data_IF_307380231251
#
_entry.id   IF_307380231251
#
_cell.length_a   1.000
_cell.length_b   1.000
_cell.length_c   1.000
_cell.angle_alpha   90.00
_cell.angle_beta   90.00
_cell.angle_gamma   90.00
#
_symmetry.space_group_name_H-M   'P 1'
#
loop_
_entity.id
_entity.type
_entity.pdbx_description
1 polymer ?
#
# COMPACT_ATOMS: atom_id res chain seq x y z
N UNK A 1 -7.09 2.65 -9.43
CA UNK A 1 -8.26 2.46 -8.95
C UNK A 1 -8.34 3.53 -7.81
N UNK A 2 -9.65 4.10 -7.63
CA UNK A 2 -9.72 5.21 -6.62
C UNK A 2 -9.70 4.99 -5.32
N UNK A 3 -10.45 4.12 -5.15
CA UNK A 3 -11.11 3.10 -3.59
C UNK A 3 -9.66 2.38 -2.79
N UNK A 4 -8.71 1.70 -3.38
CA UNK A 4 -7.77 1.74 -2.43
C UNK A 4 -6.55 2.68 -2.64
N UNK A 5 -6.78 4.30 -2.85
CA UNK A 5 -5.88 5.09 -2.63
C UNK A 5 -6.32 5.91 -1.36
N UNK A 6 -5.50 6.28 -0.45
CA UNK A 6 -5.29 6.32 1.15
C UNK A 6 -6.14 7.65 0.46
N UNK A 7 -6.91 8.15 1.67
CA UNK A 7 -7.87 9.18 1.89
C UNK A 7 -6.91 10.34 2.38
N UNK A 8 -7.39 11.76 2.38
CA UNK A 8 -6.55 12.67 2.92
C UNK A 8 -6.33 12.94 4.45
N UNK A 9 -7.23 12.49 5.11
CA UNK A 9 -6.88 11.84 6.67
C UNK A 9 -5.86 11.22 7.24
N UNK A 10 -6.13 10.19 6.13
CA UNK A 10 -5.05 8.92 6.10
C UNK A 10 -3.52 9.95 6.20
N UNK A 11 -3.23 10.38 4.76
CA UNK A 11 -2.05 11.05 4.40
C UNK A 11 -1.79 12.18 5.77
N UNK A 12 -2.10 12.99 6.24
CA UNK A 12 -2.37 13.53 7.35
C UNK A 12 -1.50 13.13 8.45
N UNK A 13 -2.23 12.02 9.06
CA UNK A 13 -1.83 10.68 9.56
C UNK A 13 0.02 10.77 9.78
N UNK A 14 0.07 10.16 8.34
CA UNK A 14 1.32 9.72 7.80
C UNK A 14 2.17 11.19 8.25
N UNK A 15 1.70 12.27 7.87
CA UNK A 15 2.64 13.53 7.56
C UNK A 15 2.92 13.79 8.97
N UNK A 16 2.37 13.56 10.10
CA UNK A 16 2.22 14.21 11.17
C UNK A 16 3.35 13.10 12.36
N UNK A 17 3.45 12.08 11.64
CA UNK A 17 4.60 10.99 12.64
C UNK A 17 5.72 10.78 11.71
N UNK A 18 5.58 11.74 10.23
CA UNK A 18 6.97 11.98 9.33
C UNK A 18 7.83 12.89 10.05
N UNK A 19 6.72 14.16 10.47
CA UNK A 19 7.21 15.45 10.95
C UNK A 19 7.96 15.04 12.06
N UNK A 20 6.82 14.29 13.50
CA UNK A 20 7.30 13.98 14.59
C UNK A 20 8.61 12.76 14.82
N UNK A 21 9.19 12.50 13.77
CA UNK A 21 10.44 11.40 13.37
C UNK A 21 11.25 12.64 12.92
N UNK A 22 10.92 13.61 12.29
CA UNK A 22 12.15 14.85 11.44
C UNK A 22 12.65 13.65 10.08
N UNK A 23 12.01 13.20 9.94
CA UNK A 23 12.08 12.31 8.13
C UNK A 23 10.76 13.13 7.62
N UNK A 24 11.67 13.30 5.99
CA UNK A 24 11.15 13.76 5.26
C UNK A 24 9.94 13.11 4.21
N UNK A 25 9.16 13.35 3.57
CA UNK A 25 8.36 12.55 2.93
C UNK A 25 9.15 11.98 1.46
N UNK A 26 10.59 12.49 1.30
CA UNK A 26 11.39 11.08 0.40
C UNK A 26 12.33 10.13 0.98
N UNK A 27 12.19 10.64 2.33
CA UNK A 27 13.24 9.93 2.90
C UNK A 27 12.33 8.85 4.12
N UNK A 28 11.23 8.72 3.71
CA UNK A 28 10.06 7.92 4.54
C UNK A 28 10.34 6.26 3.94
N UNK A 29 10.85 5.35 4.79
CA UNK A 29 10.78 4.12 4.44
C UNK A 29 10.33 3.02 5.40
N UNK A 30 9.28 3.86 6.24
CA UNK A 30 7.96 2.54 6.91
C UNK A 30 7.12 3.52 6.83
N UNK A 31 5.67 3.06 6.39
CA UNK A 31 4.41 3.56 7.11
C UNK A 31 4.53 4.10 8.54
N UNK A 32 3.48 4.81 9.02
CA UNK A 32 3.34 5.25 10.43
C UNK A 32 1.81 4.01 10.96
N UNK A 33 2.76 3.06 12.27
CA UNK A 33 1.64 2.03 12.62
C UNK A 33 0.53 2.60 12.61
N UNK A 34 -0.31 3.47 12.96
CA UNK A 34 -1.89 4.09 12.78
C UNK A 34 -2.21 4.13 11.66
N UNK A 35 -1.35 4.31 10.38
CA UNK A 35 -1.29 4.50 9.07
C UNK A 35 -2.04 3.54 8.40
N UNK A 36 -1.19 2.32 8.73
CA UNK A 36 -0.89 0.92 8.38
C UNK A 36 -2.58 0.31 8.82
N UNK A 37 -2.76 0.56 10.23
CA UNK A 37 -4.17 0.22 11.07
C UNK A 37 -5.08 0.49 10.82
N UNK A 38 -5.27 1.83 10.16
CA UNK A 38 -6.83 2.71 9.74
C UNK A 38 -6.62 2.23 8.21
N UNK A 39 -5.74 1.81 7.52
CA UNK A 39 -5.54 1.70 5.63
C UNK A 39 -6.21 0.26 5.79
N UNK A 40 -5.80 -0.85 6.61
CA UNK A 40 -6.43 -1.87 6.54
C UNK A 40 -7.41 -2.21 6.78
N UNK A 41 -7.92 -1.61 7.75
CA UNK A 41 -9.65 -1.60 8.56
C UNK A 41 -10.40 -1.13 7.62
N UNK A 42 -10.42 0.38 7.24
CA UNK A 42 -11.14 1.50 6.65
C UNK A 42 -10.92 1.36 5.04
N UNK A 43 -10.18 0.60 4.52
CA UNK A 43 -10.21 1.15 3.01
C UNK A 43 -9.64 -0.91 2.55
N UNK A 44 -8.54 -1.26 3.33
CA UNK A 44 -8.21 -2.66 2.63
C UNK A 44 -9.30 -3.39 3.01
N UNK A 45 -9.65 -4.00 3.89
CA UNK A 45 -11.00 -4.47 4.39
C UNK A 45 -12.12 -4.71 4.04
N UNK A 46 -12.74 -4.15 3.82
CA UNK A 46 -14.15 -3.86 2.81
C UNK A 46 -13.82 -3.92 1.34
N UNK A 47 -12.62 -4.16 1.05
CA UNK A 47 -12.46 -4.06 -0.49
C UNK A 47 -12.46 -5.51 -0.97
N UNK A 48 -13.15 -5.59 -2.22
CA UNK A 48 -13.06 -6.78 -2.91
C UNK A 48 -11.81 -7.40 -3.81
N UNK A 49 -11.07 -7.21 -3.28
CA UNK A 49 -9.61 -7.95 -3.78
C UNK A 49 -10.08 -8.90 -5.11
N UNK A 50 -10.68 -10.04 -4.41
CA UNK A 50 -10.71 -11.45 -5.46
C UNK A 50 -11.62 -10.49 -6.28
N UNK A 51 -12.24 -10.07 -6.85
CA UNK A 51 -13.37 -9.57 -7.98
C UNK A 51 -12.25 -8.58 -8.91
N UNK A 52 -11.49 -7.54 -7.58
CA UNK A 52 -9.95 -7.31 -8.46
C UNK A 52 -9.58 -8.32 -9.56
N UNK A 53 -8.72 -9.30 -8.88
CA UNK A 53 -7.53 -10.31 -9.56
C UNK A 53 -8.94 -10.85 -10.55
N UNK A 54 -10.07 -10.97 -10.12
CA UNK A 54 -10.95 -11.88 -11.20
C UNK A 54 -11.07 -11.46 -12.75
N UNK A 55 -10.65 -9.65 -12.46
CA UNK A 55 -10.69 -8.99 -14.22
C UNK A 55 -9.40 -8.42 -15.13
N UNK A 56 -8.38 -9.21 -13.92
CA UNK A 56 -7.06 -8.92 -14.51
C UNK A 56 -6.80 -10.15 -15.42
N UNK A 57 -5.95 -9.64 -16.46
CA UNK A 57 -5.56 -10.79 -16.99
C UNK A 57 -4.47 -11.73 -16.99
N UNK A 58 -5.13 -12.91 -16.92
CA UNK A 58 -4.48 -13.78 -16.29
C UNK A 58 -2.99 -14.27 -16.65
N UNK A 59 -2.28 -14.07 -17.50
CA UNK A 59 -1.30 -14.21 -18.94
C UNK A 59 -0.48 -12.76 -18.60
N UNK A 60 -0.63 -12.21 -17.74
CA UNK A 60 -0.42 -10.80 -17.97
C UNK A 60 0.79 -10.71 -16.06
N UNK A 61 1.46 -10.01 -16.30
CA UNK A 61 2.43 -8.92 -14.99
C UNK A 61 1.51 -7.93 -14.26
N UNK A 62 1.10 -7.69 -13.28
CA UNK A 62 0.67 -7.21 -12.81
C UNK A 62 1.25 -5.84 -12.16
N UNK A 63 1.36 -4.72 -11.79
CA UNK A 63 2.40 -4.10 -11.07
C UNK A 63 1.53 -3.05 -10.04
N UNK A 64 1.79 -2.92 -9.16
CA UNK A 64 1.52 -1.34 -7.87
C UNK A 64 2.37 -0.76 -7.98
N UNK A 65 1.93 0.17 -9.04
CA UNK A 65 2.85 1.92 -8.86
C UNK A 65 2.32 2.84 -7.96
N UNK A 66 3.40 3.17 -7.14
CA UNK A 66 3.47 4.52 -5.75
C UNK A 66 4.64 5.44 -6.29
N UNK A 67 4.10 6.17 -5.63
CA UNK A 67 5.76 7.51 -5.76
C UNK A 67 6.58 7.75 -4.58
N UNK A 68 6.57 6.52 -4.08
CA UNK A 68 7.45 6.20 -2.32
C UNK A 68 8.53 5.07 -3.42
N UNK A 69 9.71 5.18 -2.93
CA UNK A 69 10.92 4.26 -3.76
C UNK A 69 10.81 3.09 -3.02
N UNK A 70 10.62 3.04 -1.45
CA UNK A 70 10.28 1.60 -0.67
C UNK A 70 9.12 1.14 -0.57
N UNK A 71 9.03 -0.01 -0.74
CA UNK A 71 7.24 -0.85 -0.65
C UNK A 71 6.67 -0.66 0.54
N UNK A 72 7.56 -0.46 2.15
CA UNK A 72 7.25 -0.70 3.26
C UNK A 72 7.03 0.83 3.36
N UNK A 73 7.11 2.14 2.68
CA UNK A 73 6.98 3.57 3.13
C UNK A 73 5.40 4.10 2.52
N UNK A 74 4.67 2.83 1.44
CA UNK A 74 3.90 3.33 1.31
C UNK A 74 2.46 2.20 1.44
N UNK A 75 1.28 2.52 1.41
CA UNK A 75 0.27 1.37 1.02
C UNK A 75 0.33 0.43 0.23
N UNK A 76 1.19 0.20 -0.83
CA UNK A 76 1.36 -0.67 -1.62
C UNK A 76 1.57 -1.83 -0.84
N UNK A 77 3.04 -1.79 -0.12
CA UNK A 77 3.23 -2.96 0.55
C UNK A 77 2.06 -3.76 1.78
N UNK A 78 1.16 -2.73 2.17
CA UNK A 78 -0.02 -3.54 2.75
C UNK A 78 -1.27 -4.49 1.53
N UNK A 79 -1.39 -4.04 0.00
CA UNK A 79 -1.85 -4.29 -0.45
C UNK A 79 -1.69 -5.63 -0.79
N UNK A 80 0.06 -5.65 -1.05
CA UNK A 80 0.65 -6.88 -1.67
C UNK A 80 1.11 -8.41 -0.72
N UNK A 81 0.64 -7.65 0.18
CA UNK A 81 0.61 -8.42 1.47
C UNK A 81 -0.74 -9.10 1.64
N UNK A 82 -1.64 -8.36 1.75
CA UNK A 82 -3.06 -9.31 1.76
C UNK A 82 -3.08 -9.50 0.38
N UNK A 83 -2.81 -9.62 -1.12
CA UNK A 83 -3.21 -10.48 -1.92
C UNK A 83 -2.23 -11.71 -1.82
N UNK A 84 -0.79 -11.81 -1.06
CA UNK A 84 -0.31 -12.64 -1.05
C UNK A 84 -1.06 -14.12 0.34
N UNK A 85 -1.60 -12.80 0.94
CA UNK A 85 -1.81 -13.91 2.38
C UNK A 85 -3.26 -14.80 1.84
N UNK A 86 -4.14 -14.26 1.37
CA UNK A 86 -5.69 -14.25 0.93
C UNK A 86 -5.83 -15.08 -0.59
N UNK A 87 -5.30 -14.42 -1.37
CA UNK A 87 -5.22 -15.10 -2.92
C UNK A 87 -3.99 -16.04 -3.43
N UNK A 88 -2.78 -16.01 -2.37
CA UNK A 88 -1.62 -17.02 -2.98
C UNK A 88 -1.17 -16.38 -4.08
N UNK A 89 -1.21 -14.96 -4.64
CA UNK A 89 -0.32 -14.39 -5.24
C UNK A 89 1.06 -14.12 -5.27
N UNK A 90 1.81 -14.78 -6.03
CA UNK A 90 3.51 -14.42 -6.02
C UNK A 90 3.38 -12.94 -6.24
N UNK A 91 4.26 -12.44 -4.83
CA UNK A 91 4.41 -11.19 -5.57
C UNK A 91 5.81 -10.42 -4.82
N UNK A 92 6.62 -9.82 -6.10
CA UNK A 92 7.95 -9.34 -6.12
C UNK A 92 7.99 -7.94 -5.86
N UNK A 93 8.59 -7.65 -4.71
CA UNK A 93 8.78 -5.98 -4.51
C UNK A 93 10.16 -5.17 -5.23
N UNK A 94 9.70 -4.59 -6.12
CA UNK A 94 10.11 -3.49 -7.08
C UNK A 94 11.26 -2.61 -5.90
N UNK A 95 12.65 -2.76 -6.11
CA UNK A 95 13.57 -1.46 -5.23
C UNK A 95 14.00 -1.05 -6.64
N UNK A 96 14.91 0.19 -5.93
CA UNK A 96 15.56 0.71 -7.41
C UNK A 96 16.99 -0.23 -7.27
N UNK A 97 17.66 -0.73 -7.93
CA UNK A 97 19.33 -1.16 -8.30
C UNK A 97 20.33 -0.75 -7.68
#
# INVERSE_FOLDING_TARGET
MKELAPTTELRLLQYREDDRQGVGKRNRVTLAPEYAKRYIREILAPFDLGALVARLPGDSVTALLCVERDPEACHRSLVADRLRAELGLAVTDLRPG
#
